data_IF_770548294905
#
_entry.id   IF_770548294905
#
_cell.length_a   1.000
_cell.length_b   1.000
_cell.length_c   1.000
_cell.angle_alpha   90.00
_cell.angle_beta   90.00
_cell.angle_gamma   90.00
#
_symmetry.space_group_name_H-M   'P 1'
#
loop_
_entity.id
_entity.type
_entity.pdbx_description
1 polymer ?
#
# COMPACT_ATOMS: atom_id res chain seq x y z
N UNK A 1 -51.56 -24.58 62.56
CA UNK A 1 -50.97 -25.75 61.54
C UNK A 1 -51.44 -25.07 60.37
N UNK A 2 -50.65 -25.29 59.12
CA UNK A 2 -50.69 -24.69 57.72
C UNK A 2 -52.38 -24.97 56.89
N UNK A 3 -52.86 -23.73 56.84
CA UNK A 3 -54.08 -23.67 55.63
C UNK A 3 -53.56 -23.68 54.01
N UNK A 4 -53.67 -24.86 53.45
CA UNK A 4 -53.09 -24.68 51.93
C UNK A 4 -54.43 -24.22 50.85
N UNK A 5 -54.17 -23.21 50.20
CA UNK A 5 -54.74 -22.96 49.08
C UNK A 5 -54.38 -23.24 47.57
N UNK A 6 -55.42 -23.90 46.68
CA UNK A 6 -54.79 -23.74 45.80
C UNK A 6 -54.45 -23.20 44.59
N UNK A 7 -53.84 -22.91 43.68
CA UNK A 7 -53.65 -21.88 42.81
C UNK A 7 -53.94 -22.00 41.17
N UNK A 8 -54.32 -20.62 40.77
CA UNK A 8 -54.94 -21.31 39.41
C UNK A 8 -54.06 -21.33 38.58
N UNK A 9 -54.01 -21.69 37.35
CA UNK A 9 -53.15 -22.12 36.23
C UNK A 9 -53.37 -21.03 35.37
N UNK A 10 -52.75 -20.59 34.79
CA UNK A 10 -52.28 -19.27 34.11
C UNK A 10 -51.93 -20.23 32.47
N UNK A 11 -53.00 -19.81 31.83
CA UNK A 11 -52.62 -20.46 30.19
C UNK A 11 -52.01 -19.45 29.77
N UNK A 12 -50.69 -19.90 29.34
CA UNK A 12 -49.83 -18.77 27.95
C UNK A 12 -50.44 -19.14 26.99
N UNK A 13 -50.79 -17.82 26.14
CA UNK A 13 -50.87 -17.83 24.62
C UNK A 13 -50.02 -18.05 23.66
N UNK A 14 -49.35 -19.16 22.91
CA UNK A 14 -48.37 -18.38 22.45
C UNK A 14 -48.47 -17.85 20.72
N UNK A 15 -48.06 -16.57 20.65
CA UNK A 15 -48.34 -15.92 19.24
C UNK A 15 -47.72 -16.25 18.07
N UNK A 16 -48.23 -17.11 17.30
CA UNK A 16 -46.91 -16.91 16.12
C UNK A 16 -47.65 -16.31 15.01
N UNK A 17 -45.68 -15.86 15.20
CA UNK A 17 -45.28 -14.60 14.18
C UNK A 17 -44.86 -14.86 12.66
N UNK A 18 -45.73 -15.47 11.60
CA UNK A 18 -45.27 -15.93 10.39
C UNK A 18 -44.96 -15.09 9.92
N UNK A 19 -43.28 -14.34 10.51
CA UNK A 19 -42.50 -13.98 9.24
C UNK A 19 -42.17 -14.32 7.68
N UNK A 20 -42.69 -13.73 6.78
CA UNK A 20 -42.10 -14.11 5.18
C UNK A 20 -40.92 -13.55 5.13
N UNK A 21 -40.03 -14.32 4.91
CA UNK A 21 -38.53 -14.61 4.61
C UNK A 21 -38.42 -13.97 3.10
N UNK A 22 -38.56 -12.97 2.85
CA UNK A 22 -38.14 -12.08 1.09
C UNK A 22 -36.68 -12.87 1.00
N UNK A 23 -36.89 -13.25 -0.07
CA UNK A 23 -35.68 -13.87 -0.87
C UNK A 23 -33.73 -12.58 -0.60
N UNK A 24 -33.05 -13.12 0.41
CA UNK A 24 -31.87 -11.99 0.39
C UNK A 24 -30.98 -12.51 -1.35
N UNK A 25 -31.43 -11.29 -2.04
CA UNK A 25 -30.07 -11.61 -3.17
C UNK A 25 -29.19 -11.17 -2.62
N UNK A 26 -28.35 -12.46 -2.77
CA UNK A 26 -26.64 -12.33 -2.57
C UNK A 26 -26.26 -12.36 -3.95
N UNK A 27 -25.80 -10.84 -3.87
CA UNK A 27 -24.62 -10.54 -4.68
C UNK A 27 -23.27 -10.62 -5.08
N UNK A 28 -22.76 -11.30 -5.96
CA UNK A 28 -21.77 -11.97 -5.47
C UNK A 28 -20.52 -11.22 -5.58
N UNK A 29 -20.09 -11.42 -4.72
CA UNK A 29 -18.64 -10.58 -4.59
C UNK A 29 -17.60 -10.44 -5.66
N UNK A 30 -17.37 -9.90 -6.21
CA UNK A 30 -16.23 -9.87 -7.36
C UNK A 30 -14.74 -9.63 -6.62
N UNK A 31 -14.64 -10.92 -6.77
CA UNK A 31 -13.20 -11.40 -6.49
C UNK A 31 -12.29 -10.53 -6.64
N UNK A 32 -11.58 -9.54 -5.76
CA UNK A 32 -10.77 -8.65 -5.86
C UNK A 32 -9.31 -9.63 -6.46
N UNK A 33 -9.35 -9.06 -7.86
CA UNK A 33 -7.68 -9.69 -8.34
C UNK A 33 -6.46 -8.89 -7.26
N UNK A 34 -5.91 -10.16 -7.04
CA UNK A 34 -4.66 -10.49 -6.26
C UNK A 34 -3.50 -9.56 -7.46
N UNK A 35 -3.65 -8.16 -6.37
CA UNK A 35 -2.50 -7.16 -7.66
C UNK A 35 -1.03 -8.13 -6.61
N UNK A 36 -0.53 -8.44 -7.77
CA UNK A 36 0.46 -9.21 -7.44
C UNK A 36 2.09 -8.09 -7.23
N UNK A 37 2.19 -8.21 -5.84
CA UNK A 37 3.20 -7.06 -5.54
C UNK A 37 4.02 -6.80 -6.42
N UNK A 38 4.98 -5.70 -6.59
CA UNK A 38 6.36 -5.74 -7.65
C UNK A 38 7.29 -6.42 -6.64
N UNK A 39 7.70 -6.98 -7.47
CA UNK A 39 9.02 -8.01 -6.77
C UNK A 39 10.24 -6.50 -7.00
N UNK A 40 10.82 -6.51 -5.99
CA UNK A 40 11.57 -5.16 -6.27
C UNK A 40 13.17 -6.16 -7.33
N UNK A 41 13.21 -4.87 -8.37
CA UNK A 41 14.54 -4.96 -9.36
C UNK A 41 15.98 -4.59 -8.61
N UNK A 42 16.73 -5.34 -8.71
CA UNK A 42 18.46 -4.84 -8.45
C UNK A 42 18.34 -3.85 -9.41
N UNK A 43 19.56 -2.79 -9.05
CA UNK A 43 20.01 -1.92 -10.20
C UNK A 43 21.43 -2.45 -10.17
N UNK A 44 21.76 -2.38 -11.62
CA UNK A 44 23.29 -3.07 -11.71
C UNK A 44 24.00 -1.72 -11.89
N UNK A 45 25.02 -1.39 -10.93
CA UNK A 45 25.73 -0.51 -10.53
C UNK A 45 26.86 -0.12 -10.98
N UNK A 46 27.40 -0.91 -11.60
CA UNK A 46 28.39 -1.18 -12.35
C UNK A 46 28.59 -0.47 -13.71
N UNK A 47 27.17 -0.59 -14.16
CA UNK A 47 26.65 -0.17 -15.64
C UNK A 47 26.13 1.17 -16.16
N UNK A 48 25.51 1.80 -14.35
CA UNK A 48 24.43 2.95 -14.13
C UNK A 48 25.77 4.18 -13.61
N UNK A 49 24.69 5.26 -14.70
CA UNK A 49 25.71 6.47 -13.85
C UNK A 49 24.35 6.92 -13.31
N UNK A 50 24.68 8.30 -12.52
CA UNK A 50 23.70 9.56 -11.71
C UNK A 50 24.50 10.77 -12.42
N UNK A 51 23.59 11.45 -12.99
CA UNK A 51 23.53 12.39 -13.32
C UNK A 51 23.12 13.99 -12.74
N UNK A 52 23.98 14.99 -12.15
CA UNK A 52 23.18 16.18 -11.85
C UNK A 52 23.05 16.98 -12.22
N UNK A 53 22.07 17.93 -13.32
CA UNK A 53 22.32 19.50 -13.62
C UNK A 53 22.86 20.43 -12.46
N UNK A 54 23.40 21.18 -12.36
CA UNK A 54 24.17 22.26 -11.62
C UNK A 54 24.06 23.31 -12.13
N UNK A 55 22.92 24.45 -12.30
CA UNK A 55 22.79 25.72 -12.70
C UNK A 55 23.02 26.94 -12.61
N UNK A 56 23.33 27.67 -13.46
CA UNK A 56 24.01 28.68 -12.95
C UNK A 56 23.78 29.89 -11.82
N UNK A 57 24.28 30.34 -10.79
CA UNK A 57 23.57 31.33 -9.93
C UNK A 57 24.02 32.46 -10.28
N UNK A 58 22.85 33.30 -10.45
CA UNK A 58 23.38 34.43 -11.07
C UNK A 58 23.59 35.03 -12.25
N UNK A 59 24.83 36.43 -12.25
CA UNK A 59 24.93 36.88 -13.82
C UNK A 59 26.25 35.71 -14.22
N UNK A 60 26.97 35.60 -13.41
CA UNK A 60 28.28 34.86 -13.68
C UNK A 60 28.34 33.05 -13.63
N UNK A 61 28.44 32.72 -14.60
CA UNK A 61 28.95 30.83 -14.73
C UNK A 61 27.97 30.55 -16.02
N UNK A 62 28.49 28.92 -16.51
CA UNK A 62 27.59 28.49 -17.47
C UNK A 62 26.78 27.15 -16.62
N UNK A 63 25.97 26.67 -16.97
CA UNK A 63 25.52 25.87 -16.14
C UNK A 63 26.43 24.60 -16.75
N UNK A 64 26.23 24.12 -16.08
CA UNK A 64 27.22 22.54 -15.70
C UNK A 64 26.86 21.02 -15.17
N UNK A 65 27.25 19.83 -15.42
CA UNK A 65 27.10 18.68 -14.73
C UNK A 65 27.78 18.15 -13.50
N UNK A 66 27.49 17.19 -12.91
CA UNK A 66 28.31 16.57 -12.47
C UNK A 66 27.78 15.20 -12.09
N UNK A 67 28.59 13.93 -12.31
CA UNK A 67 28.68 12.95 -12.85
C UNK A 67 28.81 12.04 -11.66
N UNK A 68 28.25 11.11 -10.87
CA UNK A 68 28.83 10.17 -10.14
C UNK A 68 28.43 8.26 -10.07
N UNK A 69 28.40 7.99 -9.16
CA UNK A 69 28.14 6.46 -9.52
C UNK A 69 27.10 5.95 -7.99
N UNK A 70 26.41 4.96 -8.45
CA UNK A 70 25.75 4.04 -7.82
C UNK A 70 27.12 3.16 -6.53
N UNK A 71 26.45 2.87 -5.74
CA UNK A 71 27.17 1.90 -4.82
C UNK A 71 26.28 0.88 -4.82
N UNK A 72 24.88 1.26 -4.77
CA UNK A 72 23.44 0.21 -5.02
C UNK A 72 22.19 0.89 -5.24
N UNK A 73 21.35 -0.37 -5.37
CA UNK A 73 20.04 0.67 -5.91
C UNK A 73 19.06 -0.68 -6.02
N UNK A 74 17.82 -0.28 -5.51
CA UNK A 74 16.60 -1.62 -5.98
C UNK A 74 15.29 -0.71 -6.48
N UNK A 75 14.49 -0.76 -6.92
CA UNK A 75 13.49 -0.63 -7.41
C UNK A 75 12.06 -1.35 -7.79
N UNK A 76 11.21 -1.21 -6.82
CA UNK A 76 9.67 -1.35 -7.36
C UNK A 76 8.91 -1.11 -8.36
N UNK A 77 9.22 -1.64 -9.49
CA UNK A 77 8.33 -0.47 -10.64
C UNK A 77 7.03 -0.37 -10.50
N UNK A 78 6.01 0.55 -10.47
CA UNK A 78 4.98 1.01 -10.00
C UNK A 78 4.88 1.16 -8.44
N UNK A 79 6.35 1.15 -7.73
CA UNK A 79 6.10 1.85 -6.17
C UNK A 79 7.35 2.41 -5.76
N UNK A 80 8.14 2.16 -4.79
CA UNK A 80 9.13 2.70 -3.88
C UNK A 80 10.24 2.23 -4.68
N UNK A 81 11.53 2.72 -4.29
CA UNK A 81 12.51 2.61 -4.40
C UNK A 81 13.95 3.13 -3.44
N UNK A 82 15.07 2.34 -3.52
CA UNK A 82 16.39 3.20 -2.53
C UNK A 82 17.45 3.15 -3.54
N UNK A 83 18.01 4.06 -3.63
CA UNK A 83 19.79 4.62 -4.30
C UNK A 83 20.44 4.63 -3.45
N UNK A 84 21.69 3.94 -3.57
CA UNK A 84 22.67 4.61 -2.55
C UNK A 84 23.90 5.21 -3.29
N UNK A 85 23.98 6.29 -2.83
CA UNK A 85 25.16 6.93 -3.59
C UNK A 85 26.25 6.92 -3.27
N UNK A 86 27.80 6.69 -4.26
CA UNK A 86 28.90 6.77 -3.82
C UNK A 86 29.34 8.30 -4.07
N UNK A 87 28.95 9.20 -2.75
CA UNK A 87 29.38 10.97 -2.37
C UNK A 87 30.62 11.15 -3.03
N UNK A 88 31.73 10.07 -2.67
CA UNK A 88 32.79 10.51 -3.38
C UNK A 88 32.85 10.28 -4.95
N UNK A 89 32.12 9.31 -5.28
CA UNK A 89 32.36 9.87 -6.77
C UNK A 89 31.91 10.80 -7.96
N UNK A 90 31.51 11.86 -7.17
CA UNK A 90 31.10 13.03 -7.81
C UNK A 90 32.08 13.52 -8.52
N UNK A 91 32.43 13.82 -10.30
CA UNK A 91 33.36 14.87 -11.00
C UNK A 91 32.65 15.43 -11.49
N UNK A 92 32.56 16.69 -12.03
CA UNK A 92 32.45 17.61 -12.89
C UNK A 92 31.96 16.55 -14.52
N UNK A 93 31.34 16.75 -14.90
CA UNK A 93 30.78 16.36 -16.25
C UNK A 93 31.46 17.06 -17.42
N UNK A 94 32.21 17.17 -18.06
CA UNK A 94 33.17 17.56 -19.14
C UNK A 94 32.67 17.26 -19.98
N UNK A 95 31.32 17.70 -20.37
CA UNK A 95 30.35 17.83 -21.19
C UNK A 95 29.95 19.17 -21.38
#
# INVERSE_FOLDING_TARGET
MQHSIPRPAVLLAAAVFTGSLGPTRAYPRVARLAVTRPVPFQVEAGSSRVSIKVGAMGRFGHDHGVQGRLVSGKVDLGGSGELVFDMQSFVEDDQ
#
